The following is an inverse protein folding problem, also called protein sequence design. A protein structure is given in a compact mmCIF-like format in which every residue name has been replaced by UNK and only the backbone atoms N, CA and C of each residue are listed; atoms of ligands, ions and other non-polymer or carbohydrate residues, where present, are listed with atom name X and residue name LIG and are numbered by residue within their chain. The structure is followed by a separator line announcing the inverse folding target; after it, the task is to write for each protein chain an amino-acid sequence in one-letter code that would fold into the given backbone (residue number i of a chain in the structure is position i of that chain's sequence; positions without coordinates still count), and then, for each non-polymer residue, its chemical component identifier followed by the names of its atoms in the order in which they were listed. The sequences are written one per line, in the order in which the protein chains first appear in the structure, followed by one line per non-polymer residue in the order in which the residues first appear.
data_IF_704682225193
#
_entry.id   IF_704682225193
#
_cell.length_a   1.000
_cell.length_b   1.000
_cell.length_c   1.000
_cell.angle_alpha   90.00
_cell.angle_beta   90.00
_cell.angle_gamma   90.00
#
_symmetry.space_group_name_H-M   'P 1'
#
loop_
_entity.id
_entity.type
_entity.pdbx_description
1 polymer ?
#
# COMPACT_ATOMS: atom_id res chain seq x y z
N UNK A 1 -18.00 12.69 26.42
CA UNK A 1 -16.74 12.77 25.62
C UNK A 1 -17.15 11.41 24.55
N UNK A 2 -16.90 12.15 23.64
CA UNK A 2 -17.15 10.93 22.90
C UNK A 2 -16.02 10.25 22.16
N UNK A 3 -16.24 8.83 21.75
CA UNK A 3 -14.90 7.97 21.93
C UNK A 3 -14.95 7.98 20.60
N UNK A 4 -13.92 7.56 19.98
CA UNK A 4 -13.83 7.69 18.27
C UNK A 4 -13.13 5.84 18.23
N UNK A 5 -13.83 5.29 17.74
CA UNK A 5 -13.26 3.85 17.28
C UNK A 5 -12.70 3.70 15.57
N UNK A 6 -11.34 4.05 16.18
CA UNK A 6 -10.37 3.74 14.09
C UNK A 6 -10.40 2.64 14.34
N UNK A 7 -10.93 2.33 13.13
CA UNK A 7 -10.69 0.74 12.46
C UNK A 7 -9.45 0.61 11.57
N UNK A 8 -8.62 -0.52 11.55
CA UNK A 8 -7.19 -0.84 10.55
C UNK A 8 -7.50 -2.28 10.28
N UNK A 9 -6.51 -2.23 9.25
CA UNK A 9 -6.81 -4.51 9.04
C UNK A 9 -6.03 -5.00 9.57
N UNK A 10 -4.76 -4.63 9.91
CA UNK A 10 -3.58 -5.09 10.42
C UNK A 10 -3.98 -5.85 12.04
N UNK A 11 -3.22 -6.29 12.34
CA UNK A 11 -3.44 -7.05 13.75
C UNK A 11 -2.86 -5.67 14.86
N UNK A 12 -2.62 -5.82 15.79
CA UNK A 12 -1.62 -4.76 17.32
C UNK A 12 -0.54 -5.35 16.90
N UNK A 13 0.36 -4.13 16.59
CA UNK A 13 1.75 -4.64 16.25
C UNK A 13 2.01 -4.30 14.41
N UNK A 14 1.29 -4.43 13.81
CA UNK A 14 1.32 -4.55 12.31
C UNK A 14 1.53 -3.04 11.98
N UNK A 15 1.83 -2.73 11.00
CA UNK A 15 2.60 -1.24 10.71
C UNK A 15 1.58 -0.23 10.33
N UNK A 16 0.27 -1.09 10.09
CA UNK A 16 -0.70 0.30 9.96
C UNK A 16 -0.83 0.71 11.33
N UNK A 17 -1.30 -0.14 12.33
CA UNK A 17 -1.44 0.24 13.60
C UNK A 17 -0.29 0.78 14.27
N UNK A 18 0.40 0.41 14.10
CA UNK A 18 1.86 1.16 15.06
C UNK A 18 1.64 2.78 14.08
N UNK A 19 1.82 2.57 12.88
CA UNK A 19 1.61 4.44 11.74
C UNK A 19 0.38 5.46 12.63
N UNK A 20 -0.68 4.59 12.66
CA UNK A 20 -1.53 5.20 13.19
C UNK A 20 -1.79 4.81 15.01
N UNK A 21 -0.88 4.82 15.41
CA UNK A 21 -0.95 5.56 16.96
C UNK A 21 0.21 6.62 16.75
N UNK A 22 1.08 6.62 15.85
CA UNK A 22 1.97 7.74 15.49
C UNK A 22 0.54 9.47 14.86
N UNK A 23 0.22 8.36 14.53
CA UNK A 23 -1.10 9.77 13.80
C UNK A 23 -1.91 10.38 14.87
N UNK A 24 -2.64 9.42 15.78
CA UNK A 24 -3.54 10.10 16.58
C UNK A 24 -2.78 10.34 17.99
N UNK A 25 -1.57 10.07 18.23
CA UNK A 25 -0.52 10.39 19.36
C UNK A 25 -0.62 11.47 20.32
N UNK A 26 -1.24 11.54 21.84
CA UNK A 26 -1.74 12.99 22.30
C UNK A 26 -3.33 12.56 22.29
N UNK A 27 -3.54 12.14 21.71
CA UNK A 27 -5.74 12.12 21.89
C UNK A 27 -5.81 10.71 22.51
N UNK A 28 -6.46 10.87 23.91
CA UNK A 28 -6.81 10.01 24.96
C UNK A 28 -8.16 9.31 24.78
N UNK A 29 -8.93 9.64 23.64
CA UNK A 29 -10.53 9.37 23.54
C UNK A 29 -10.36 8.64 21.92
N UNK A 30 -9.33 8.17 21.17
CA UNK A 30 -9.70 7.50 20.39
C UNK A 30 -8.52 6.14 20.56
N UNK A 31 -9.51 4.90 20.05
CA UNK A 31 -9.22 3.46 20.00
C UNK A 31 -9.01 2.99 18.93
N UNK A 32 -8.01 2.56 18.67
CA UNK A 32 -7.58 1.83 17.33
C UNK A 32 -7.90 0.60 17.21
N UNK A 33 -8.74 0.16 16.66
CA UNK A 33 -9.43 -1.45 16.58
C UNK A 33 -8.70 -2.29 15.66
N UNK A 34 -7.86 -3.19 15.31
CA UNK A 34 -7.29 -4.04 14.13
C UNK A 34 -8.37 -4.86 14.25
N UNK A 35 -8.85 -5.04 12.38
CA UNK A 35 -9.61 -5.79 12.32
C UNK A 35 -9.35 -7.20 11.45
N UNK A 36 -7.89 -7.69 11.94
CA UNK A 36 -7.46 -8.77 11.31
C UNK A 36 -7.05 -8.87 9.46
N UNK A 37 -7.44 -7.89 8.68
CA UNK A 37 -7.44 -8.27 7.24
C UNK A 37 -8.51 -7.64 6.75
N UNK A 38 -8.87 -7.43 5.33
CA UNK A 38 -10.09 -6.68 4.53
C UNK A 38 -11.46 -7.25 4.48
N UNK A 39 -11.36 -8.39 4.98
CA UNK A 39 -12.60 -9.37 5.06
C UNK A 39 -13.41 -8.86 5.98
N UNK A 40 -13.11 -8.96 6.96
CA UNK A 40 -13.64 -7.83 8.44
C UNK A 40 -14.10 -6.78 8.41
N UNK A 41 -13.23 -5.94 7.39
CA UNK A 41 -13.89 -4.69 7.37
C UNK A 41 -15.05 -4.42 6.73
N UNK A 42 -15.75 -4.89 5.78
CA UNK A 42 -16.56 -5.14 5.63
C UNK A 42 -18.49 -5.55 6.69
N UNK A 43 -17.78 -6.41 7.20
CA UNK A 43 -18.78 -7.25 8.27
C UNK A 43 -18.88 -6.42 9.29
N UNK A 44 -17.80 -5.90 10.15
CA UNK A 44 -17.86 -4.82 10.94
C UNK A 44 -18.70 -3.41 10.65
N UNK A 45 -18.51 -3.02 9.17
CA UNK A 45 -19.03 -1.92 8.66
C UNK A 45 -20.29 -2.07 8.55
N UNK A 46 -20.75 -2.86 8.24
CA UNK A 46 -22.23 -3.28 7.93
C UNK A 46 -22.89 -3.55 9.59
N UNK A 47 -21.89 -4.16 10.34
CA UNK A 47 -22.33 -4.57 12.28
C UNK A 47 -22.84 -2.49 12.62
N UNK A 48 -21.50 -1.92 12.06
CA UNK A 48 -21.74 -0.58 12.81
C UNK A 48 -22.62 -0.07 12.26
N UNK A 49 -23.36 0.61 11.03
CA UNK A 49 -24.78 0.73 10.39
C UNK A 49 -25.36 -0.05 10.38
N UNK A 50 -25.38 -0.90 10.97
CA UNK A 50 -26.98 -1.64 11.96
C UNK A 50 -27.15 -1.39 13.34
N UNK A 51 -26.13 -1.31 14.15
CA UNK A 51 -26.75 -1.33 15.74
C UNK A 51 -25.70 0.14 15.90
N UNK A 52 -24.57 0.76 15.03
CA UNK A 52 -23.87 1.95 15.72
C UNK A 52 -24.95 3.56 15.77
N UNK A 53 -26.08 3.19 15.87
CA UNK A 53 -27.14 4.47 16.29
C UNK A 53 -27.82 4.13 17.59
N UNK A 54 -27.38 2.99 18.44
CA UNK A 54 -27.76 2.95 19.69
C UNK A 54 -26.65 4.15 20.69
N UNK A 55 -25.45 4.08 20.63
CA UNK A 55 -24.20 4.86 21.11
C UNK A 55 -23.63 5.85 20.64
N UNK A 56 -23.04 6.67 21.23
CA UNK A 56 -22.40 8.13 20.87
C UNK A 56 -21.17 8.17 20.22
N UNK A 57 -20.91 6.09 20.05
CA UNK A 57 -19.38 6.34 19.94
C UNK A 57 -19.84 6.74 17.99
N UNK A 58 -18.63 7.90 17.56
CA UNK A 58 -18.18 7.61 16.51
C UNK A 58 -17.12 6.63 15.67
N UNK A 59 -17.19 6.33 14.16
CA UNK A 59 -16.29 5.36 13.85
C UNK A 59 -15.75 5.56 12.27
N UNK A 60 -14.23 5.21 11.87
CA UNK A 60 -13.84 5.08 10.98
C UNK A 60 -13.19 3.97 10.54
N UNK A 61 -13.02 3.68 9.53
CA UNK A 61 -12.26 2.32 8.66
C UNK A 61 -10.72 3.05 8.34
N UNK A 62 -9.92 3.17 8.47
CA UNK A 62 -8.22 3.48 7.37
C UNK A 62 -8.40 2.45 7.00
N UNK A 63 -7.49 2.38 5.63
CA UNK A 63 -7.08 1.09 5.07
C UNK A 63 -5.91 1.27 4.07
N UNK A 64 -5.10 0.29 3.93
CA UNK A 64 -4.52 0.24 2.42
C UNK A 64 -5.23 0.43 1.32
N UNK A 65 -4.90 1.41 -0.13
CA UNK A 65 -5.66 1.28 -1.08
C UNK A 65 -5.56 -0.29 -2.01
N UNK A 66 -4.33 -0.75 -1.69
CA UNK A 66 -3.75 -1.66 -2.33
C UNK A 66 -4.06 -1.42 -4.33
N UNK A 67 -5.12 -2.06 -4.51
CA UNK A 67 -5.31 -2.19 -5.96
C UNK A 67 -7.21 -2.04 -6.34
N UNK A 68 -7.22 -1.86 -4.69
CA UNK A 68 -9.29 -1.53 -4.86
C UNK A 68 -9.34 -0.02 -5.27
N UNK A 69 -8.68 1.02 -5.04
CA UNK A 69 -9.58 2.46 -5.35
C UNK A 69 -8.55 2.53 -6.69
N UNK A 70 -8.48 3.49 -7.36
CA UNK A 70 -7.68 4.66 -8.19
C UNK A 70 -6.88 5.25 -7.39
N UNK A 71 -5.55 5.18 -7.86
CA UNK A 71 -4.68 6.18 -7.35
C UNK A 71 -5.04 7.92 -7.76
N UNK A 72 -5.24 8.17 -6.05
CA UNK A 72 -5.44 9.69 -6.39
C UNK A 72 -4.45 10.76 -7.26
N UNK A 73 -5.15 11.64 -7.73
CA UNK A 73 -4.46 13.19 -8.31
C UNK A 73 -3.45 13.71 -7.76
N UNK A 74 -3.84 13.82 -6.74
CA UNK A 74 -3.26 14.67 -5.52
C UNK A 74 -2.82 13.54 -3.76
N UNK A 75 -1.95 14.22 -3.41
CA UNK A 75 -1.76 13.62 -2.04
C UNK A 75 -2.73 13.57 -0.97
N UNK A 76 -4.14 13.13 -0.89
CA UNK A 76 -4.86 13.52 -0.58
C UNK A 76 -5.92 11.66 0.03
N UNK A 77 -6.12 11.25 1.62
CA UNK A 77 -7.11 10.38 1.35
C UNK A 77 -8.08 10.27 0.25
N UNK A 78 -8.34 8.93 -0.31
CA UNK A 78 -9.74 8.48 -1.04
C UNK A 78 -10.77 7.97 0.52
N UNK A 79 -11.93 8.46 -0.13
CA UNK A 79 -12.63 8.38 0.44
C UNK A 79 -14.17 7.45 -0.44
N UNK A 80 -14.50 6.59 0.40
CA UNK A 80 -15.76 5.57 -0.34
C UNK A 80 -16.92 6.27 -0.11
N UNK A 81 -17.75 7.14 0.58
CA UNK A 81 -19.24 7.23 0.97
C UNK A 81 -19.17 6.33 1.81
N UNK A 82 -18.40 5.75 2.73
CA UNK A 82 -18.79 4.63 3.70
C UNK A 82 -18.22 4.90 4.57
N UNK A 83 -17.55 5.85 4.83
CA UNK A 83 -16.96 5.52 6.82
C UNK A 83 -15.44 5.15 6.21
N UNK A 84 -15.11 4.71 5.13
CA UNK A 84 -13.67 4.10 4.77
C UNK A 84 -12.74 5.01 4.13
N UNK A 85 -12.09 4.91 4.54
CA UNK A 85 -10.83 6.29 4.31
C UNK A 85 -9.50 5.25 3.76
N UNK A 86 -8.79 5.22 2.48
CA UNK A 86 -7.80 4.78 2.07
C UNK A 86 -6.65 5.76 1.70
N UNK A 87 -5.45 4.77 2.26
CA UNK A 87 -4.24 5.61 1.69
C UNK A 87 -4.20 5.98 0.75
N UNK A 88 -3.05 6.90 0.30
CA UNK A 88 -2.77 7.67 -0.38
C UNK A 88 -1.52 6.74 -1.16
N UNK A 89 -1.12 5.86 -0.80
CA UNK A 89 -0.25 5.07 -0.90
C UNK A 89 -0.43 4.08 -1.30
N UNK A 90 -0.11 3.05 -2.33
CA UNK A 90 -0.72 1.60 -2.27
C UNK A 90 -1.19 0.75 -1.00
N UNK A 91 0.41 0.66 -0.12
CA UNK A 91 0.50 -0.15 1.01
C UNK A 91 1.01 0.70 2.08
N UNK A 92 0.80 0.62 3.42
CA UNK A 92 1.13 0.86 4.49
C UNK A 92 2.32 0.67 4.33
N UNK A 93 3.22 -0.04 4.14
CA UNK A 93 4.49 -0.32 4.45
C UNK A 93 5.70 0.70 3.69
N UNK A 94 4.55 1.56 2.45
CA UNK A 94 5.00 2.41 1.50
C UNK A 94 5.38 3.56 2.16
N UNK A 95 4.70 3.94 3.21
CA UNK A 95 5.43 4.98 3.97
C UNK A 95 6.53 4.73 4.89
N UNK A 96 6.92 3.38 5.26
CA UNK A 96 8.03 3.36 5.76
C UNK A 96 9.28 3.28 4.61
N UNK A 97 8.81 3.13 3.61
CA UNK A 97 10.01 3.22 2.95
C UNK A 97 10.19 4.66 1.94
N UNK A 98 11.29 5.46 2.92
CA UNK A 98 11.84 7.03 2.99
C UNK A 98 13.36 6.64 2.28
N UNK A 99 13.95 7.41 1.59
CA UNK A 99 15.14 7.10 1.04
C UNK A 99 16.11 7.63 2.67
N UNK A 100 15.68 9.11 2.61
CA UNK A 100 16.64 9.46 3.54
C UNK A 100 16.50 8.98 5.12
N UNK A 101 15.52 8.14 5.85
CA UNK A 101 15.21 7.20 6.87
C UNK A 101 15.91 6.18 6.58
N UNK A 102 16.08 5.58 5.23
CA UNK A 102 16.80 4.47 5.18
C UNK A 102 18.16 4.41 4.99
N UNK A 103 18.86 5.85 5.07
CA UNK A 103 20.42 6.42 4.54
C UNK A 103 20.59 6.27 6.18
N UNK A 104 19.70 6.88 6.91
CA UNK A 104 20.53 6.99 8.56
C UNK A 104 20.15 5.36 9.30
N UNK A 105 19.22 4.48 8.58
CA UNK A 105 19.39 3.54 9.19
C UNK A 105 20.67 2.71 8.89
N UNK A 106 21.13 2.56 7.42
CA UNK A 106 21.84 2.30 7.05
C UNK A 106 23.82 3.22 7.74
N UNK A 107 23.49 4.17 8.24
CA UNK A 107 24.70 4.84 8.56
C UNK A 107 24.55 4.38 10.06
N UNK A 108 23.83 4.06 10.95
CA UNK A 108 23.63 3.17 12.74
C UNK A 108 24.31 1.99 12.50
N UNK A 109 23.86 1.54 11.08
CA UNK A 109 23.89 0.19 11.36
C UNK A 109 25.83 -0.34 10.88
N UNK A 110 26.49 0.61 10.79
CA UNK A 110 27.86 0.93 10.11
C UNK A 110 28.33 0.60 8.74
N UNK A 111 27.00 0.75 7.70
CA UNK A 111 26.63 0.83 6.15
C UNK A 111 27.53 -0.09 5.29
N UNK A 112 27.62 -1.58 5.53
CA UNK A 112 28.28 -2.76 4.51
C UNK A 112 27.99 -2.53 2.80
N UNK A 113 26.94 -1.58 2.49
CA UNK A 113 27.03 -1.59 0.98
C UNK A 113 27.34 -0.66 0.47
N UNK A 114 28.58 0.01 0.66
CA UNK A 114 29.10 1.42 -0.37
C UNK A 114 27.62 2.50 -0.56
N UNK A 115 26.77 2.81 0.26
CA UNK A 115 25.45 3.33 -0.32
C UNK A 115 25.75 4.77 0.94
N UNK A 116 26.96 5.16 0.50
CA UNK A 116 27.14 6.55 1.56
C UNK A 116 26.58 8.00 1.43
N UNK A 117 25.70 7.73 0.81
CA UNK A 117 24.72 8.88 0.44
C UNK A 117 23.40 8.92 -0.08
N UNK A 118 22.57 10.22 0.45
CA UNK A 118 20.99 10.00 0.17
C UNK A 118 21.09 9.48 -1.22
N UNK A 119 21.85 10.41 -2.14
CA UNK A 119 21.79 10.14 -4.04
C UNK A 119 22.24 8.82 -4.48
N UNK A 120 22.90 8.02 -3.28
CA UNK A 120 23.40 6.38 -3.88
C UNK A 120 22.03 5.36 -3.30
N UNK A 121 21.34 5.68 -1.94
CA UNK A 121 20.54 5.23 -1.78
C UNK A 121 19.20 5.47 -2.72
N UNK A 122 18.68 6.58 -3.20
CA UNK A 122 17.88 7.19 -3.78
C UNK A 122 17.92 6.40 -5.38
N UNK A 123 19.05 6.56 -5.95
CA UNK A 123 19.61 5.50 -7.29
C UNK A 123 19.37 3.77 -6.90
N UNK A 124 19.71 3.60 -5.89
CA UNK A 124 19.24 1.78 -5.45
C UNK A 124 17.89 2.00 -5.67
N UNK A 125 16.92 2.71 -4.69
CA UNK A 125 15.59 2.53 -5.15
C UNK A 125 15.02 2.62 -6.16
N UNK A 126 15.39 3.69 -7.12
CA UNK A 126 15.50 3.67 -8.65
C UNK A 126 15.31 2.62 -9.56
N UNK A 127 16.80 2.20 -9.00
CA UNK A 127 16.82 0.63 -10.09
C UNK A 127 15.90 -0.34 -9.58
N UNK A 128 15.88 -0.79 -8.43
CA UNK A 128 14.84 -1.61 -7.91
C UNK A 128 13.43 -1.54 -8.33
N UNK A 129 12.78 0.02 -8.63
CA UNK A 129 11.60 0.37 -8.90
C UNK A 129 11.37 -0.02 -10.49
N UNK A 130 12.90 0.44 -11.49
CA UNK A 130 12.84 -0.23 -12.65
C UNK A 130 12.89 -1.48 -12.91
N UNK A 131 13.18 -2.41 -12.15
CA UNK A 131 13.06 -3.77 -12.26
C UNK A 131 11.50 -4.09 -12.02
N UNK A 132 10.92 -4.13 -11.05
CA UNK A 132 9.13 -4.07 -10.76
C UNK A 132 8.43 -3.38 -11.79
N UNK A 133 8.84 -2.51 -12.71
CA UNK A 133 8.33 -2.05 -13.51
C UNK A 133 7.02 -2.87 -14.20
N UNK A 134 7.17 -3.75 -14.76
CA UNK A 134 6.28 -4.57 -15.65
C UNK A 134 4.88 -5.11 -14.66
N UNK A 135 5.95 -5.77 -13.70
CA UNK A 135 5.23 -6.47 -12.65
C UNK A 135 4.48 -5.53 -11.72
N UNK A 136 4.22 -4.70 -11.60
CA UNK A 136 3.46 -3.54 -10.81
C UNK A 136 2.39 -3.05 -11.87
N UNK A 137 2.56 -2.80 -13.47
CA UNK A 137 1.75 -2.55 -14.25
C UNK A 137 0.83 -3.17 -14.71
N UNK A 138 1.00 -4.83 -14.37
CA UNK A 138 0.27 -5.73 -14.33
C UNK A 138 -0.98 -5.82 -13.31
N UNK A 139 -0.10 -6.02 -12.04
CA UNK A 139 -0.86 -5.74 -11.16
C UNK A 139 -1.76 -4.72 -10.42
N UNK A 140 -1.41 -3.20 -11.46
CA UNK A 140 -2.75 -2.30 -11.32
C UNK A 140 -3.33 -2.88 -12.53
N UNK A 141 -3.27 -3.29 -13.60
CA UNK A 141 -4.11 -4.04 -14.96
C UNK A 141 -4.86 -4.48 -13.99
N UNK A 142 -4.62 -5.83 -13.70
CA UNK A 142 -5.99 -6.69 -12.73
C UNK A 142 -6.86 -6.15 -11.74
N UNK A 143 -6.04 -5.10 -10.92
CA UNK A 143 -6.92 -4.22 -9.88
C UNK A 143 -7.93 -3.16 -10.93
N UNK A 144 -7.39 -2.52 -11.64
CA UNK A 144 -8.52 -1.86 -12.42
C UNK A 144 -9.63 -2.88 -13.16
N UNK A 145 -9.45 -3.63 -13.75
CA UNK A 145 -10.31 -4.91 -14.19
C UNK A 145 -11.08 -5.62 -13.16
N UNK A 146 -10.90 -5.34 -11.98
CA UNK A 146 -11.47 -5.63 -10.68
C UNK A 146 -11.22 -6.78 -10.00
N UNK A 147 -10.04 -7.41 -10.97
CA UNK A 147 -10.26 -8.93 -10.83
C UNK A 147 -10.29 -9.52 -9.04
N UNK A 148 -9.43 -8.67 -8.58
CA UNK A 148 -9.12 -9.06 -6.92
C UNK A 148 -10.80 -9.12 -6.16
N UNK A 149 -11.43 -8.01 -6.94
CA UNK A 149 -13.02 -8.15 -6.56
C UNK A 149 -13.82 -9.80 -6.24
N UNK A 150 -13.28 -10.37 -8.13
CA UNK A 150 -14.05 -11.61 -8.38
C UNK A 150 -13.13 -12.75 -7.28
N UNK A 151 -11.74 -13.11 -7.33
CA UNK A 151 -10.88 -13.90 -7.03
C UNK A 151 -9.74 -13.60 -5.66
N UNK A 152 -9.52 -13.85 -5.18
CA UNK A 152 -8.63 -13.63 -3.88
C UNK A 152 -7.00 -13.20 -4.34
N UNK A 153 -6.55 -13.24 -5.42
CA UNK A 153 -5.40 -12.75 -5.90
C UNK A 153 -5.50 -12.12 -7.48
N UNK A 154 -4.58 -11.05 -7.16
CA UNK A 154 -4.57 -10.33 -8.65
C UNK A 154 -2.46 -10.98 -8.81
N UNK A 155 -2.34 -12.01 -8.15
CA UNK A 155 -0.82 -12.29 -8.05
C UNK A 155 -1.15 -14.15 -8.85
N UNK A 156 -0.69 -14.83 -9.84
CA UNK A 156 -0.66 -16.41 -9.85
C UNK A 156 0.12 -17.06 -9.40
N UNK A 157 1.22 -16.48 -8.34
CA UNK A 157 2.28 -17.12 -7.99
C UNK A 157 2.16 -17.13 -5.85
N UNK A 158 2.35 -18.11 -6.02
CA UNK A 158 1.79 -18.68 -3.98
C UNK A 158 2.17 -16.92 -3.40
N UNK A 159 1.22 -16.32 -2.32
CA UNK A 159 1.37 -15.90 -1.41
C UNK A 159 3.07 -15.68 -1.08
N UNK A 160 3.22 -14.52 -1.42
CA UNK A 160 4.63 -13.84 -1.21
C UNK A 160 5.92 -14.01 -1.68
N UNK A 161 5.78 -14.71 -3.06
CA UNK A 161 7.35 -14.85 -4.00
C UNK A 161 7.10 -14.26 -5.06
N UNK A 162 8.17 -13.49 -5.58
CA UNK A 162 7.99 -12.98 -7.23
C UNK A 162 8.47 -14.06 -7.80
N UNK A 163 7.69 -13.29 -9.34
CA UNK A 163 8.22 -14.59 -10.29
C UNK A 163 9.81 -14.52 -9.97
N UNK A 164 9.83 -15.76 -10.88
CA UNK A 164 11.90 -15.51 -11.22
C UNK A 164 12.26 -14.90 -12.26
N UNK A 165 11.68 -14.13 -13.09
CA UNK A 165 11.64 -12.95 -14.25
C UNK A 165 10.68 -12.03 -13.89
N UNK A 166 10.84 -10.66 -13.97
CA UNK A 166 9.92 -9.44 -14.02
C UNK A 166 9.93 -8.77 -15.18
N UNK A 167 10.35 -9.52 -16.16
CA UNK A 167 10.07 -9.07 -18.01
C UNK A 167 8.51 -8.72 -18.04
N UNK A 168 8.16 -8.29 -19.09
CA UNK A 168 6.88 -7.92 -19.23
C UNK A 168 6.46 -9.10 -20.00
N UNK A 169 6.93 -10.18 -20.86
CA UNK A 169 5.95 -11.21 -21.65
C UNK A 169 6.10 -12.39 -20.34
N UNK A 170 6.73 -12.52 -19.43
CA UNK A 170 6.36 -13.41 -18.23
C UNK A 170 5.64 -12.97 -17.11
N UNK A 171 5.45 -11.84 -17.22
CA UNK A 171 4.09 -11.32 -16.51
C UNK A 171 3.13 -10.90 -17.27
N UNK A 172 3.04 -10.10 -18.25
CA UNK A 172 1.86 -10.36 -19.24
C UNK A 172 1.12 -12.07 -19.25
N UNK A 173 1.93 -13.38 -19.89
CA UNK A 173 2.19 -14.77 -19.86
C UNK A 173 0.87 -15.15 -18.26
N UNK A 174 1.51 -14.50 -17.37
CA UNK A 174 1.02 -15.06 -15.80
C UNK A 174 -0.13 -14.39 -15.64
N UNK A 175 -0.40 -13.39 -15.71
CA UNK A 175 -1.65 -12.52 -15.95
C UNK A 175 -2.50 -12.82 -16.40
N UNK A 176 -2.34 -13.57 -18.07
CA UNK A 176 -3.39 -13.66 -18.82
C UNK A 176 -4.00 -15.15 -18.51
N UNK A 177 -3.29 -16.45 -18.11
CA UNK A 177 -3.24 -17.66 -17.34
C UNK A 177 -4.83 -17.12 -16.27
N UNK A 178 -3.92 -16.19 -15.27
CA UNK A 178 -5.05 -15.94 -13.97
C UNK A 178 -6.64 -15.76 -14.90
N UNK A 179 -6.55 -14.44 -15.58
CA UNK A 179 -7.94 -14.07 -16.18
C UNK A 179 -8.58 -15.43 -17.01
N UNK A 180 -7.71 -16.40 -17.71
CA UNK A 180 -8.22 -17.55 -18.69
C UNK A 180 -9.28 -18.52 -17.21
N UNK A 181 -7.93 -18.56 -16.38
CA UNK A 181 -8.87 -19.04 -15.12
C UNK A 181 -9.83 -19.07 -14.65
N UNK A 182 -9.73 -17.95 -14.61
CA UNK A 182 -11.21 -17.22 -14.01
C UNK A 182 -12.31 -16.87 -14.84
N UNK A 183 -12.07 -16.61 -16.26
CA UNK A 183 -13.19 -17.07 -17.43
C UNK A 183 -14.39 -18.19 -16.83
N UNK A 184 -13.55 -19.02 -16.86
CA UNK A 184 -13.84 -20.42 -16.91
C UNK A 184 -15.19 -20.60 -15.19
N UNK A 185 -14.67 -19.81 -14.58
CA UNK A 185 -15.48 -19.35 -12.96
C UNK A 185 -16.71 -18.66 -12.97
N UNK A 186 -16.60 -17.70 -14.02
CA UNK A 186 -17.22 -16.32 -13.64
C UNK A 186 -17.72 -15.85 -14.92
N UNK A 187 -19.12 -15.19 -14.40
CA UNK A 187 -20.02 -14.76 -16.33
C UNK A 187 -19.19 -13.60 -16.60
N UNK A 188 -18.32 -12.85 -15.86
CA UNK A 188 -17.58 -11.53 -16.08
C UNK A 188 -16.91 -11.48 -17.44
N UNK A 189 -17.14 -10.98 -18.76
CA UNK A 189 -16.64 -10.63 -19.87
C UNK A 189 -14.85 -9.74 -19.82
N UNK A 190 -14.44 -10.40 -19.33
CA UNK A 190 -13.02 -9.83 -19.81
C UNK A 190 -12.14 -9.95 -21.00
N UNK A 191 -11.96 -9.04 -21.95
CA UNK A 191 -11.27 -9.09 -23.36
C UNK A 191 -9.62 -9.39 -23.27
N UNK A 192 -9.31 -10.04 -24.10
CA UNK A 192 -7.59 -9.59 -24.32
C UNK A 192 -7.62 -8.07 -24.40
N UNK A 193 -8.11 -7.67 -25.67
CA UNK A 193 -8.44 -6.13 -25.61
C UNK A 193 -8.36 -5.13 -24.27
N UNK A 194 -9.39 -5.40 -23.55
CA UNK A 194 -9.50 -4.81 -22.34
C UNK A 194 -8.14 -4.83 -21.07
N UNK A 195 -7.50 -5.69 -21.19
CA UNK A 195 -6.48 -6.24 -20.37
C UNK A 195 -4.96 -5.69 -21.28
N UNK A 196 -5.09 -5.46 -22.43
CA UNK A 196 -3.85 -5.20 -23.32
C UNK A 196 -4.09 -3.58 -23.00
N UNK A 197 -5.14 -2.93 -23.65
CA UNK A 197 -5.41 -1.51 -23.30
C UNK A 197 -5.50 -0.55 -22.14
N UNK A 198 -5.78 -1.44 -20.91
CA UNK A 198 -5.41 -1.10 -19.77
C UNK A 198 -3.99 -1.77 -19.05
N UNK A 199 -3.18 -2.11 -19.66
CA UNK A 199 -2.10 -3.20 -19.15
C UNK A 199 -1.13 -1.22 -20.11
N UNK A 200 -1.00 -1.18 -21.00
CA UNK A 200 -0.77 0.09 -21.80
C UNK A 200 -0.92 1.14 -21.07
N UNK A 201 -2.10 1.62 -20.68
CA UNK A 201 -2.28 3.00 -20.03
C UNK A 201 -1.18 2.78 -18.64
N UNK A 202 -0.71 1.75 -18.07
CA UNK A 202 -0.11 1.95 -16.86
C UNK A 202 1.75 1.79 -17.33
N UNK A 203 1.82 1.14 -18.23
CA UNK A 203 3.21 1.32 -19.15
C UNK A 203 3.23 2.35 -19.28
N UNK A 204 2.73 2.89 -19.81
CA UNK A 204 3.01 4.29 -20.05
C UNK A 204 3.65 5.15 -18.73
N UNK A 205 2.31 5.29 -17.50
CA UNK A 205 2.89 5.82 -16.77
C UNK A 205 3.83 5.50 -16.24
N UNK A 206 4.77 4.48 -15.87
CA UNK A 206 5.16 4.08 -15.45
C UNK A 206 6.98 3.73 -16.36
N UNK A 207 6.67 4.29 -17.52
CA UNK A 207 7.93 4.65 -18.33
C UNK A 207 8.34 6.36 -18.27
N UNK A 208 7.62 6.74 -17.99
CA UNK A 208 7.72 8.17 -17.39
C UNK A 208 8.98 9.02 -17.01
N UNK A 209 10.25 9.24 -17.25
CA UNK A 209 11.30 9.73 -16.52
C UNK A 209 10.56 10.06 -15.16
N UNK A 210 10.07 11.16 -15.01
CA UNK A 210 9.45 11.75 -13.81
C UNK A 210 8.71 10.74 -13.02
N UNK A 211 8.21 9.52 -13.78
CA UNK A 211 8.13 8.54 -12.45
C UNK A 211 8.76 8.37 -11.17
N UNK A 212 10.15 7.37 -11.85
CA UNK A 212 11.13 7.20 -11.14
C UNK A 212 11.88 8.64 -10.89
N UNK A 213 12.11 9.76 -10.75
CA UNK A 213 13.04 11.05 -10.27
C UNK A 213 12.48 11.61 -9.00
N UNK A 214 11.13 11.75 -9.76
CA UNK A 214 9.95 11.64 -8.04
C UNK A 214 9.82 11.15 -7.30
N UNK A 215 10.25 10.03 -7.27
CA UNK A 215 9.83 8.44 -6.31
C UNK A 215 7.87 8.42 -6.67
N UNK A 216 8.17 8.73 -7.48
CA UNK A 216 6.14 7.81 -7.40
C UNK A 216 5.65 6.55 -7.39
N UNK A 217 7.20 5.72 -7.57
CA UNK A 217 6.95 4.17 -7.52
C UNK A 217 6.52 3.96 -6.09
N UNK A 218 7.11 4.83 -5.37
CA UNK A 218 6.78 5.23 -3.59
C UNK A 218 5.17 5.09 -3.19
N UNK A 219 4.56 5.56 -3.95
CA UNK A 219 2.67 5.80 -4.15
C UNK A 219 1.82 4.73 -4.83
N UNK A 220 2.34 4.10 -6.20
CA UNK A 220 1.95 3.54 -6.92
C UNK A 220 2.06 1.81 -6.81
N UNK A 221 3.53 1.50 -6.54
CA UNK A 221 4.27 -0.01 -6.23
C UNK A 221 3.46 -0.31 -5.01
N UNK A 222 3.16 -1.62 -4.54
CA UNK A 222 2.95 -2.17 -3.43
C UNK A 222 4.21 -2.47 -2.71
N UNK A 223 4.37 -1.81 -1.39
CA UNK A 223 5.35 -2.10 -0.53
C UNK A 223 6.19 -3.01 -0.28
N UNK A 224 5.22 -3.96 -0.28
CA UNK A 224 5.79 -5.26 0.20
C UNK A 224 6.67 -6.47 -0.64
N UNK A 225 6.17 -5.85 -2.59
CA UNK A 225 7.30 -6.00 -3.41
C UNK A 225 8.18 -5.28 -3.50
N UNK A 226 8.13 -4.24 -3.47
CA UNK A 226 9.29 -3.24 -3.34
C UNK A 226 10.68 -3.62 -2.31
N UNK A 227 9.79 -4.08 -1.15
CA UNK A 227 11.12 -4.20 0.03
C UNK A 227 11.46 -6.10 -0.51
N UNK A 228 10.99 -6.56 -0.96
CA UNK A 228 11.51 -8.18 -1.33
C UNK A 228 12.36 -7.73 -2.44
N UNK A 229 12.40 -7.10 -3.53
CA UNK A 229 13.12 -6.56 -4.35
C UNK A 229 14.16 -5.98 -3.73
N UNK A 230 14.05 -5.22 -3.21
CA UNK A 230 15.29 -4.36 -2.21
C UNK A 230 16.29 -5.19 -1.60
N UNK A 231 15.63 -6.22 -0.84
CA UNK A 231 16.48 -7.20 -0.29
C UNK A 231 17.36 -7.96 -1.01
N UNK A 232 17.18 -8.23 -2.13
CA UNK A 232 17.69 -9.06 -3.13
C UNK A 232 19.09 -8.22 -3.42
N UNK A 233 18.53 -6.84 -3.52
CA UNK A 233 20.12 -5.99 -3.99
C UNK A 233 21.00 -5.71 -2.87
N UNK A 234 20.59 -5.99 -1.25
CA UNK A 234 21.48 -5.93 -0.48
C UNK A 234 21.68 -7.31 0.98
N UNK A 235 22.40 -8.37 -0.04
CA UNK A 235 22.73 -9.16 0.94
C UNK A 235 22.82 -9.30 2.05
N UNK A 236 22.31 -10.09 3.20
CA UNK A 236 22.25 -10.16 4.55
C UNK A 236 21.51 -8.86 5.22
N UNK A 237 20.67 -8.11 4.67
CA UNK A 237 19.92 -6.70 5.09
C UNK A 237 18.93 -7.28 5.57
N UNK A 238 18.49 -6.78 6.81
CA UNK A 238 16.82 -7.10 7.76
C UNK A 238 16.07 -6.19 7.57
N UNK A 239 15.16 -6.14 6.47
CA UNK A 239 13.87 -5.15 6.53
C UNK A 239 12.97 -5.47 7.56
N UNK A 240 13.20 -6.48 8.65
CA UNK A 240 12.62 -5.98 9.58
C UNK A 240 13.32 -5.18 10.59
N UNK A 241 14.34 -5.31 11.09
CA UNK A 241 14.98 -4.29 11.13
C UNK A 241 15.17 -2.56 11.19
N UNK A 242 15.09 -2.31 9.90
CA UNK A 242 14.70 -1.31 9.18
C UNK A 242 13.54 -0.96 9.92
N UNK A 243 12.23 -1.70 9.45
CA UNK A 243 10.58 -0.90 9.38
C UNK A 243 10.74 -0.86 11.16
N UNK A 244 12.07 -1.58 11.76
CA UNK A 244 11.53 -1.28 13.35
C UNK A 244 12.05 0.21 13.38
N UNK A 245 13.02 0.69 12.91
CA UNK A 245 13.62 1.56 13.11
C UNK A 245 12.72 3.09 12.16
N UNK A 246 12.35 2.78 11.16
CA UNK A 246 11.55 3.32 10.62
C UNK A 246 10.56 4.05 11.36
N UNK A 247 9.47 3.31 12.18
CA UNK A 247 8.88 3.01 12.60
C UNK A 247 8.71 4.13 13.84
N UNK A 248 9.98 3.80 14.14
CA UNK A 248 10.55 4.75 15.95
C UNK A 248 10.75 5.93 15.10
N UNK A 249 11.25 6.65 14.21
CA UNK A 249 11.70 7.60 13.61
C UNK A 249 10.33 8.16 12.90
N UNK A 250 9.06 7.48 13.01
CA UNK A 250 7.98 7.91 11.72
C UNK A 250 7.68 8.89 12.18
N UNK A 251 7.31 10.23 11.00
CA UNK A 251 6.56 11.62 11.01
C UNK A 251 5.67 11.80 10.18
N UNK A 252 4.62 11.20 10.17
CA UNK A 252 3.17 11.51 9.69
C UNK A 252 3.13 12.95 9.32
N UNK A 253 3.52 13.96 9.89
CA UNK A 253 3.83 15.32 9.03
C UNK A 253 3.66 15.45 7.95
N UNK A 254 4.65 14.82 7.41
CA UNK A 254 5.23 14.43 5.88
C UNK A 254 4.47 13.81 5.31
N UNK A 255 3.40 13.40 5.52
CA UNK A 255 2.34 12.69 4.54
C UNK A 255 1.09 13.28 4.56
N UNK A 256 0.66 14.10 3.52
CA UNK A 256 -0.75 15.00 3.52
C UNK A 256 -2.26 14.31 4.19
N UNK A 257 -1.99 13.11 3.18
CA UNK A 257 -2.70 12.14 3.66
C UNK A 257 -3.39 11.92 5.04
N UNK A 258 -1.88 11.79 5.42
CA UNK A 258 -2.29 11.51 7.02
C UNK A 258 -2.47 12.29 7.97
N UNK A 259 -2.21 13.91 7.56
CA UNK A 259 -2.34 14.74 8.63
C UNK A 259 -3.81 14.90 8.19
N UNK A 260 -4.38 15.11 6.78
CA UNK A 260 -5.84 14.87 6.65
C UNK A 260 -6.61 13.57 7.61
N UNK A 261 -6.08 12.38 7.61
CA UNK A 261 -6.68 11.69 8.30
C UNK A 261 -6.89 11.96 9.65
N UNK A 262 -5.95 12.55 10.44
CA UNK A 262 -5.76 13.30 12.10
C UNK A 262 -6.71 13.94 11.70
N UNK A 263 -6.61 15.59 11.13
CA UNK A 263 -7.90 16.96 11.09
C UNK A 263 -8.92 15.85 10.69
N UNK A 264 -9.50 15.14 10.18
CA UNK A 264 -11.45 14.43 10.10
C UNK A 264 -11.48 13.64 11.71
N UNK A 265 -10.35 13.53 12.34
CA UNK A 265 -10.70 12.42 13.51
C UNK A 265 -10.89 13.50 14.24
N UNK A 266 -9.85 14.62 14.03
CA UNK A 266 -9.81 15.83 15.58
C UNK A 266 -11.10 16.72 15.54
N UNK A 267 -11.75 16.83 14.19
CA UNK A 267 -13.36 17.50 13.64
C UNK A 267 -14.61 16.16 14.47
N UNK A 268 -13.87 14.83 14.64
CA UNK A 268 -15.35 14.69 15.28
C UNK A 268 -14.93 14.43 16.81
N UNK A 269 -13.81 14.88 17.48
CA UNK A 269 -13.72 14.86 18.86
C UNK A 269 -14.49 15.81 19.85
N UNK A 270 -14.99 17.33 18.91
CA UNK A 270 -15.75 18.15 19.08
C UNK A 270 -17.42 18.01 19.04
#
# INVERSE_FOLDING_TARGET
MKIINLYCEGKRGSHDFDILEKVIEGHLNITIKPIGGKYGANAIMDYQEKNGNARSDFYLLFRDRDFDAPVPTAEQLHFDNKKTYYSYRTTIENYLLDVSTFFDFLQEQGNNYELNTEEAVKALFIKVAKELKYYQAVRHTLGALRFANSFDTTWVVGSGTLPSTLDLDTCKTNAWRLIEKALHKSQQKWTKETFETTLQMFLTLFEAESFFDELKFLVYYQGKDFAKALIKELPNFSIENYYKYAKKHFDYTKYLDLVELRAIIEKHLV
#
